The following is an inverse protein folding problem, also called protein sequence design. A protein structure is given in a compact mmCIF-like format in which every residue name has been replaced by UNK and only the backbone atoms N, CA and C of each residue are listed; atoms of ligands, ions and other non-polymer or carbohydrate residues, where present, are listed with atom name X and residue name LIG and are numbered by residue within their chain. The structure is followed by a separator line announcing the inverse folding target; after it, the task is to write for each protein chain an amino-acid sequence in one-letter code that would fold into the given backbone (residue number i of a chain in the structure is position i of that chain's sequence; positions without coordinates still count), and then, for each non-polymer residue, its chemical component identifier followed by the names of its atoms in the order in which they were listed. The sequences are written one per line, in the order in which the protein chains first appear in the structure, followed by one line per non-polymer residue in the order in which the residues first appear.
data_IF_679266625680
#
_entry.id   IF_679266625680
#
_cell.length_a   1.000
_cell.length_b   1.000
_cell.length_c   1.000
_cell.angle_alpha   90.00
_cell.angle_beta   90.00
_cell.angle_gamma   90.00
#
_symmetry.space_group_name_H-M   'P 1'
#
loop_
_entity.id
_entity.type
_entity.pdbx_description
1 polymer ?
#
# COMPACT_ATOMS: atom_id res chain seq x y z
N UNK A 1 1.07 0.29 8.80
CA UNK A 1 0.77 -0.65 7.67
C UNK A 1 1.64 -0.65 7.09
N UNK A 2 3.12 1.02 6.58
CA UNK A 2 3.98 0.48 5.15
C UNK A 2 4.66 -0.73 5.86
N UNK A 3 5.03 -0.99 7.26
CA UNK A 3 5.97 -2.13 7.58
C UNK A 3 5.51 -3.54 6.98
N UNK A 4 3.97 -3.61 7.73
CA UNK A 4 3.44 -4.87 7.01
C UNK A 4 3.41 -5.02 5.66
N UNK A 5 3.14 -4.32 4.32
CA UNK A 5 3.15 -4.59 2.91
C UNK A 5 4.14 -4.79 3.15
N UNK A 6 5.75 -3.72 3.47
CA UNK A 6 7.08 -3.92 3.12
C UNK A 6 7.19 -5.78 3.37
N UNK A 7 7.28 -6.42 4.50
CA UNK A 7 7.06 -7.67 5.07
C UNK A 7 6.39 -8.73 4.51
N UNK A 8 5.78 -8.19 4.02
CA UNK A 8 4.36 -9.24 3.00
C UNK A 8 4.93 -9.60 1.96
N UNK A 9 6.00 -8.53 1.48
CA UNK A 9 6.76 -8.50 -0.21
C UNK A 9 7.99 -9.31 0.67
N UNK A 10 8.54 -9.07 1.31
CA UNK A 10 9.83 -9.69 1.87
C UNK A 10 9.55 -11.48 1.77
N UNK A 11 8.18 -10.99 2.30
CA UNK A 11 7.67 -12.73 2.48
C UNK A 11 7.13 -13.70 1.41
N UNK A 12 7.05 -12.98 0.31
CA UNK A 12 6.87 -13.52 -1.06
C UNK A 12 8.36 -13.32 -2.11
N UNK A 13 9.53 -12.99 -1.33
CA UNK A 13 10.93 -13.65 -2.09
C UNK A 13 11.23 -11.86 -2.67
N UNK A 14 10.80 -11.27 -2.83
CA UNK A 14 11.14 -9.46 -2.90
C UNK A 14 12.20 -9.30 -2.60
N UNK A 15 13.29 -8.64 -3.50
CA UNK A 15 14.50 -8.36 -2.37
C UNK A 15 14.39 -7.24 -1.89
N UNK A 16 15.14 -6.72 -0.67
CA UNK A 16 14.86 -5.47 0.13
C UNK A 16 14.56 -4.20 -0.43
N UNK A 17 15.42 -3.98 -1.67
CA UNK A 17 15.01 -3.03 -2.17
C UNK A 17 13.80 -2.51 -2.83
N UNK A 18 13.31 -3.93 -3.76
CA UNK A 18 12.05 -4.06 -4.34
C UNK A 18 10.87 -4.09 -3.57
N UNK A 19 10.88 -4.75 -2.06
CA UNK A 19 10.22 -4.51 -0.86
C UNK A 19 9.81 -3.07 -0.69
N UNK A 20 10.81 -2.45 -0.21
CA UNK A 20 10.88 -1.13 0.16
C UNK A 20 10.40 -0.20 -1.15
N UNK A 21 10.89 -0.24 -2.21
CA UNK A 21 9.95 0.40 -2.84
C UNK A 21 8.66 0.65 -3.45
N UNK A 22 8.28 -0.84 -3.49
CA UNK A 22 6.94 -1.31 -4.30
C UNK A 22 6.27 -0.67 -2.88
N UNK A 23 6.75 -1.18 -1.88
CA UNK A 23 5.81 -0.99 -0.32
C UNK A 23 5.27 0.51 -0.31
N UNK A 24 6.10 1.18 -0.31
CA UNK A 24 6.47 2.50 -0.33
C UNK A 24 5.12 3.01 -1.31
N UNK A 25 5.44 2.87 -2.45
CA UNK A 25 4.49 3.26 -3.51
C UNK A 25 2.98 2.52 -2.94
N UNK A 26 3.04 1.61 -3.24
CA UNK A 26 1.67 0.93 -2.39
C UNK A 26 0.72 1.61 -1.67
N UNK A 27 1.70 2.16 -0.49
CA UNK A 27 1.32 2.68 0.67
C UNK A 27 0.49 3.92 0.18
N UNK A 28 1.56 5.13 -0.64
CA UNK A 28 1.08 6.30 -1.17
C UNK A 28 -0.10 6.14 -2.32
N UNK A 29 -0.16 4.95 -2.67
CA UNK A 29 -1.47 4.91 -3.76
C UNK A 29 -2.56 4.52 -2.75
N UNK A 30 -2.76 3.77 -2.16
CA UNK A 30 -3.58 3.37 -0.84
C UNK A 30 -4.38 4.88 -0.48
N UNK A 31 -3.44 5.89 0.37
CA UNK A 31 -3.31 7.11 0.56
C UNK A 31 -4.62 8.42 -0.41
N UNK A 32 -4.08 8.15 -1.12
CA UNK A 32 -4.35 8.77 -2.88
C UNK A 32 -5.73 8.49 -2.80
N UNK A 33 -6.36 7.03 -2.47
CA UNK A 33 -7.31 7.12 -3.17
C UNK A 33 -8.29 7.07 -1.84
N UNK A 34 -7.80 7.51 -0.86
CA UNK A 34 -8.67 7.67 0.81
C UNK A 34 -8.60 8.86 0.49
N UNK A 35 -7.46 9.57 0.91
CA UNK A 35 -7.50 11.09 0.71
C UNK A 35 -8.75 11.97 -0.28
N UNK A 36 -9.12 11.17 -1.28
CA UNK A 36 -10.71 11.60 -2.51
C UNK A 36 -11.36 11.00 -2.13
N UNK A 37 -11.74 10.41 -0.71
CA UNK A 37 -12.97 9.76 -0.09
C UNK A 37 -13.06 10.47 1.14
N UNK A 38 -12.49 10.88 2.06
CA UNK A 38 -12.72 10.59 3.36
C UNK A 38 -11.93 12.39 3.29
N UNK A 39 -10.87 12.77 2.84
CA UNK A 39 -10.00 14.20 2.67
C UNK A 39 -8.47 13.92 3.21
N UNK A 40 -7.60 14.92 2.74
CA UNK A 40 -6.28 14.26 2.76
C UNK A 40 -5.62 14.38 4.49
N UNK A 41 -6.66 14.65 5.34
CA UNK A 41 -6.51 14.28 7.01
C UNK A 41 -7.81 13.84 7.17
N UNK A 42 -7.54 12.33 8.74
CA UNK A 42 -9.31 12.48 8.48
C UNK A 42 -9.94 10.93 8.57
N UNK A 43 -8.65 10.15 7.62
CA UNK A 43 -8.54 8.35 7.27
C UNK A 43 -7.81 7.65 8.41
N UNK A 44 -8.01 6.14 8.54
CA UNK A 44 -7.29 5.74 9.56
C UNK A 44 -6.31 4.57 8.67
N UNK A 45 -5.27 4.25 9.88
CA UNK A 45 -4.44 3.18 9.43
C UNK A 45 -5.23 2.06 8.89
N UNK A 46 -6.49 1.15 9.58
CA UNK A 46 -7.65 0.37 9.26
C UNK A 46 -7.35 0.62 7.75
N UNK A 47 -8.17 1.29 7.72
CA UNK A 47 -8.92 1.82 6.16
C UNK A 47 -7.86 1.84 4.84
N UNK A 48 -6.69 2.21 5.75
CA UNK A 48 -5.56 2.46 4.71
C UNK A 48 -5.30 0.42 4.45
N UNK A 49 -4.87 -0.27 5.73
CA UNK A 49 -5.07 -1.77 4.75
C UNK A 49 -5.68 -2.11 4.50
N UNK A 50 -7.11 -1.53 4.63
CA UNK A 50 -8.25 -2.06 3.51
C UNK A 50 -8.18 -1.73 2.12
N UNK A 51 -7.58 -1.08 1.61
CA UNK A 51 -7.37 -0.73 0.48
C UNK A 51 -5.96 -1.41 -0.04
N UNK A 52 -5.36 -2.08 0.56
CA UNK A 52 -3.86 -2.79 -0.21
C UNK A 52 -4.34 -3.80 -1.01
N UNK A 53 -5.35 -4.67 -0.81
CA UNK A 53 -5.30 -6.03 -1.73
C UNK A 53 -6.16 -5.51 -3.11
N UNK A 54 -6.88 -4.19 -3.41
CA UNK A 54 -7.08 -3.52 -4.35
C UNK A 54 -6.30 -2.83 -5.02
N UNK A 55 -4.87 -2.07 -4.23
CA UNK A 55 -4.36 -1.43 -4.99
C UNK A 55 -3.16 -2.56 -5.73
N UNK A 56 -2.59 -3.49 -4.79
CA UNK A 56 -1.97 -4.64 -5.48
C UNK A 56 -2.62 -5.26 -6.94
N UNK A 57 -3.90 -5.41 -6.79
CA UNK A 57 -4.36 -6.14 -7.96
C UNK A 57 -4.35 -4.86 -9.15
N UNK A 58 -4.33 -3.79 -9.01
CA UNK A 58 -4.74 -2.94 -10.11
C UNK A 58 -3.00 -2.28 -10.67
N UNK A 59 -1.58 -2.41 -9.16
CA UNK A 59 -0.66 -2.43 -10.17
C UNK A 59 0.17 -3.59 -11.14
N UNK A 60 -0.31 -4.49 -10.59
CA UNK A 60 -0.32 -5.89 -11.47
C UNK A 60 -0.68 -5.98 -12.62
N UNK A 61 -2.12 -4.96 -13.27
CA UNK A 61 -2.49 -4.54 -14.14
C UNK A 61 -2.31 -3.68 -15.34
N UNK A 62 -1.29 -3.12 -14.78
CA UNK A 62 -0.70 -1.67 -15.55
C UNK A 62 0.95 -2.35 -16.26
#
# INVERSE_FOLDING_TARGET
VLAGIITALLARGATPVQAAAWGAHMHGRCGEVLARRVGAIGYLARELAAEVPRIMQRLVAQ
#
